data_IF_812162328526
#
_entry.id   IF_812162328526
#
_cell.length_a   1.000
_cell.length_b   1.000
_cell.length_c   1.000
_cell.angle_alpha   90.00
_cell.angle_beta   90.00
_cell.angle_gamma   90.00
#
_symmetry.space_group_name_H-M   'P 1'
#
loop_
_entity.id
_entity.type
_entity.pdbx_description
1 polymer ?
#
# COMPACT_ATOMS: atom_id res chain seq x y z
N UNK A 1 15.50 5.71 -19.05
CA UNK A 1 14.59 5.16 -18.25
C UNK A 1 14.47 5.19 -16.42
N UNK A 2 13.34 6.05 -16.08
CA UNK A 2 14.24 6.49 -14.51
C UNK A 2 13.98 5.08 -13.88
N UNK A 3 14.43 4.64 -13.17
CA UNK A 3 14.77 3.69 -11.80
C UNK A 3 13.52 3.60 -11.32
N UNK A 4 12.35 2.72 -10.88
CA UNK A 4 11.36 2.66 -10.30
C UNK A 4 10.90 3.36 -9.02
N UNK A 5 12.35 3.12 -8.18
CA UNK A 5 12.38 4.45 -6.75
C UNK A 5 12.30 5.76 -7.57
N UNK A 6 12.58 6.23 -8.62
CA UNK A 6 12.14 7.18 -8.89
C UNK A 6 10.77 8.10 -9.51
N UNK A 7 10.17 7.25 -9.45
CA UNK A 7 8.40 7.41 -9.81
C UNK A 7 7.81 7.24 -8.36
N UNK A 8 8.04 7.47 -7.54
CA UNK A 8 7.24 7.09 -6.11
C UNK A 8 7.28 8.89 -5.19
N UNK A 9 7.19 9.55 -4.99
CA UNK A 9 6.79 10.56 -4.45
C UNK A 9 6.73 10.46 -3.02
N UNK A 10 7.31 10.43 -2.06
CA UNK A 10 7.27 10.35 -0.75
C UNK A 10 7.25 11.71 0.33
N UNK A 11 6.28 11.80 1.03
CA UNK A 11 5.75 12.90 2.11
C UNK A 11 5.82 12.37 3.35
N UNK A 12 6.60 13.17 4.56
CA UNK A 12 6.59 12.56 5.48
C UNK A 12 6.26 13.63 6.66
N UNK A 13 5.39 13.50 7.62
CA UNK A 13 5.52 14.52 8.76
C UNK A 13 4.93 13.54 10.01
N UNK A 14 5.14 14.09 11.06
CA UNK A 14 5.49 14.02 12.42
C UNK A 14 4.07 14.11 12.98
N UNK A 15 3.30 12.96 13.96
CA UNK A 15 2.31 13.11 14.68
C UNK A 15 1.98 13.98 15.49
N UNK A 16 1.24 14.95 15.92
CA UNK A 16 1.42 15.64 16.65
C UNK A 16 0.94 15.25 18.32
N UNK A 17 0.29 14.20 18.21
CA UNK A 17 -0.58 13.35 19.14
C UNK A 17 0.59 11.76 19.74
N UNK A 18 1.09 11.76 19.15
CA UNK A 18 2.58 10.58 19.38
C UNK A 18 3.38 10.45 18.49
N UNK A 19 4.44 9.64 19.24
CA UNK A 19 5.69 10.01 18.79
C UNK A 19 6.08 9.02 17.66
N UNK A 20 5.17 9.29 16.76
CA UNK A 20 5.09 8.11 15.25
C UNK A 20 5.60 9.30 14.54
N UNK A 21 6.26 9.12 13.07
CA UNK A 21 6.16 9.32 11.97
C UNK A 21 5.55 8.84 10.83
N UNK A 22 4.84 9.74 9.92
CA UNK A 22 4.15 9.09 9.04
C UNK A 22 5.01 8.97 7.23
N UNK A 23 4.71 8.31 6.68
CA UNK A 23 5.46 7.87 5.75
C UNK A 23 4.77 7.94 4.47
N UNK A 24 4.14 8.50 3.62
CA UNK A 24 3.17 7.88 3.08
C UNK A 24 3.76 8.47 1.25
N UNK A 25 3.63 7.71 0.12
CA UNK A 25 3.69 7.38 -1.08
C UNK A 25 2.29 8.24 -1.81
N UNK A 26 2.69 9.47 -2.22
CA UNK A 26 1.58 10.63 -2.99
C UNK A 26 1.65 9.79 -4.44
N UNK A 27 2.22 9.42 -4.86
CA UNK A 27 2.45 8.64 -6.53
C UNK A 27 1.45 7.71 -6.34
N UNK A 28 0.86 6.76 -5.19
CA UNK A 28 0.33 5.68 -4.68
C UNK A 28 -1.35 6.51 -4.79
N UNK A 29 -1.60 7.63 -3.74
CA UNK A 29 -2.45 8.09 -3.54
C UNK A 29 -2.93 8.96 -4.35
N UNK A 30 -2.45 9.16 -5.75
CA UNK A 30 -2.63 9.89 -6.49
C UNK A 30 -3.04 8.76 -8.05
N UNK A 31 -2.87 7.98 -7.49
CA UNK A 31 -2.72 6.79 -9.00
C UNK A 31 -4.62 6.80 -9.12
N UNK A 32 -4.94 5.51 -10.36
CA UNK A 32 -6.34 5.52 -10.48
C UNK A 32 -6.56 4.28 -10.01
N UNK A 33 -5.37 3.60 -8.94
CA UNK A 33 -6.26 2.57 -8.34
C UNK A 33 -6.87 2.75 -7.01
N UNK A 34 -8.08 1.68 -6.60
CA UNK A 34 -9.30 2.02 -6.29
C UNK A 34 -9.24 0.66 -5.23
N UNK A 35 -9.25 1.44 -3.76
CA UNK A 35 -9.53 0.17 -2.35
C UNK A 35 -10.93 -0.46 -2.82
N UNK A 36 -11.16 -1.67 -2.90
CA UNK A 36 -12.29 -2.31 -2.55
C UNK A 36 -12.57 -2.53 -1.48
N UNK A 37 -11.79 -2.22 0.24
CA UNK A 37 -12.50 -2.50 0.94
C UNK A 37 -14.10 -2.32 1.15
N UNK A 38 -14.80 -3.30 2.00
CA UNK A 38 -15.99 -3.28 2.26
C UNK A 38 -16.89 -3.23 0.55
N UNK A 39 -16.35 -3.24 -0.37
CA UNK A 39 -16.93 -3.29 -1.30
C UNK A 39 -16.57 -4.69 -1.75
N UNK A 40 -16.41 -5.85 -1.41
CA UNK A 40 -15.49 -7.09 -1.92
C UNK A 40 -14.28 -7.75 -1.54
N UNK A 41 -13.41 -7.02 -0.79
CA UNK A 41 -12.40 -7.46 -0.29
C UNK A 41 -12.24 -8.40 0.79
N UNK A 42 -11.42 -9.54 0.14
CA UNK A 42 -11.68 -10.65 1.08
C UNK A 42 -10.25 -10.90 1.71
N UNK A 43 -9.68 -9.59 1.91
CA UNK A 43 -8.45 -9.41 2.64
C UNK A 43 -6.94 -10.28 1.78
N UNK A 44 -5.57 -10.19 2.32
CA UNK A 44 -4.54 -10.63 1.49
C UNK A 44 -4.15 -11.90 2.19
N UNK A 45 -4.81 -12.79 2.38
CA UNK A 45 -4.50 -14.12 3.45
C UNK A 45 -5.01 -15.13 2.05
N UNK A 46 -4.81 -16.48 1.66
CA UNK A 46 -5.32 -17.76 1.28
C UNK A 46 -6.52 -17.82 1.45
N UNK A 47 -6.85 -17.59 2.77
CA UNK A 47 -8.41 -17.90 2.70
C UNK A 47 -8.90 -16.53 3.11
N UNK A 48 -10.74 -16.73 2.98
CA UNK A 48 -11.44 -15.43 3.08
C UNK A 48 -11.07 -14.80 4.24
N UNK A 49 -10.63 -13.60 4.95
CA UNK A 49 -9.72 -12.76 5.70
C UNK A 49 -11.07 -11.59 5.87
N UNK A 50 -11.94 -11.33 5.26
CA UNK A 50 -12.90 -10.40 5.57
C UNK A 50 -13.48 -10.00 7.11
N UNK A 51 -13.34 -11.12 7.68
CA UNK A 51 -13.75 -10.94 9.28
C UNK A 51 -12.65 -10.16 9.99
N UNK A 52 -10.93 -10.51 9.56
CA UNK A 52 -10.40 -9.94 10.31
C UNK A 52 -9.82 -8.19 9.70
N UNK A 53 -11.07 -7.88 9.12
CA UNK A 53 -10.20 -6.75 8.66
C UNK A 53 -9.05 -5.77 8.36
N UNK A 54 -8.22 -6.95 7.93
CA UNK A 54 -6.81 -6.99 7.19
C UNK A 54 -6.57 -7.18 5.79
N UNK A 55 -6.39 -6.16 5.54
CA UNK A 55 -5.95 -6.07 3.62
C UNK A 55 -4.53 -5.69 3.24
N UNK A 56 -4.42 -4.86 2.29
CA UNK A 56 -3.31 -4.53 1.59
C UNK A 56 -2.40 -3.38 2.61
N UNK A 57 -3.85 -2.51 2.83
CA UNK A 57 -3.57 -1.12 3.87
C UNK A 57 -2.67 -2.10 5.16
N UNK A 58 -3.16 -3.12 6.00
CA UNK A 58 -2.44 -3.73 7.35
C UNK A 58 -1.35 -4.16 6.88
N UNK A 59 -1.14 -5.05 5.60
CA UNK A 59 0.46 -5.63 5.55
C UNK A 59 1.18 -4.73 4.72
N UNK A 60 0.87 -3.25 4.06
CA UNK A 60 1.80 -2.34 2.83
C UNK A 60 1.53 -3.06 1.92
N UNK A 61 1.73 -2.26 0.89
CA UNK A 61 1.84 -3.04 -0.44
C UNK A 61 3.34 -3.32 -0.78
N UNK A 62 3.92 -4.49 -0.25
CA UNK A 62 4.93 -5.31 -0.69
C UNK A 62 5.01 -6.01 -2.35
N UNK A 63 6.01 -5.68 -2.93
CA UNK A 63 6.27 -6.41 -4.25
C UNK A 63 6.43 -7.80 -3.63
N UNK A 64 5.72 -9.21 -3.83
CA UNK A 64 6.37 -10.30 -3.12
C UNK A 64 7.84 -10.86 -4.24
N UNK A 65 7.84 -10.94 -5.08
CA UNK A 65 9.27 -10.96 -5.35
C UNK A 65 9.61 -10.38 -6.83
N UNK A 66 10.61 -10.07 -7.37
CA UNK A 66 10.94 -9.61 -8.56
C UNK A 66 10.29 -9.82 -9.66
N UNK A 67 9.36 -11.08 -9.54
CA UNK A 67 8.36 -11.05 -10.80
C UNK A 67 7.01 -10.15 -10.95
N UNK A 68 6.81 -10.12 -9.58
CA UNK A 68 6.03 -8.77 -9.32
C UNK A 68 6.08 -7.60 -9.96
N UNK A 69 7.30 -7.22 -9.50
CA UNK A 69 8.27 -6.06 -9.82
C UNK A 69 8.42 -6.43 -11.28
N UNK A 70 8.88 -6.99 -12.35
CA UNK A 70 8.94 -6.77 -13.66
C UNK A 70 7.44 -6.53 -13.91
N UNK A 71 5.91 -6.78 -13.47
CA UNK A 71 4.79 -6.70 -14.19
C UNK A 71 4.12 -4.83 -14.11
N UNK A 72 4.92 -4.37 -13.45
CA UNK A 72 4.44 -2.68 -13.26
C UNK A 72 4.96 -1.87 -14.34
#
# INVERSE_FOLDING_TARGET
MSRPEELHEWISFTDPDAEQTWMIDSTFMLSNWSCIYGSGCKGVLDDDATKLQQGCCSYGAHFIDKKDLASV
#
